data_IF_298753817949
#
_entry.id   IF_298753817949
#
_cell.length_a   1.000
_cell.length_b   1.000
_cell.length_c   1.000
_cell.angle_alpha   90.00
_cell.angle_beta   90.00
_cell.angle_gamma   90.00
#
_symmetry.space_group_name_H-M   'P 1'
#
loop_
_entity.id
_entity.type
_entity.pdbx_description
1 polymer ?
#
# COMPACT_ATOMS: atom_id res chain seq x y z
N UNK A 1 22.49 14.18 12.26
CA UNK A 1 22.50 12.73 11.71
C UNK A 1 23.39 11.53 11.42
N UNK A 2 25.29 11.70 11.57
CA UNK A 2 26.33 10.68 11.01
C UNK A 2 26.82 10.49 12.57
N UNK A 3 26.36 10.25 13.50
CA UNK A 3 26.49 9.63 14.44
C UNK A 3 25.71 8.04 15.09
N UNK A 4 24.58 7.72 14.41
CA UNK A 4 23.99 6.62 14.59
C UNK A 4 24.05 6.23 13.20
N UNK A 5 24.61 6.55 11.90
CA UNK A 5 24.83 5.78 10.80
C UNK A 5 26.45 4.68 11.25
N UNK A 6 27.45 5.25 11.82
CA UNK A 6 28.58 4.24 12.03
C UNK A 6 27.96 2.84 13.02
N UNK A 7 27.41 3.02 14.04
CA UNK A 7 26.69 1.92 14.91
C UNK A 7 25.93 1.20 14.17
N UNK A 8 24.83 1.71 13.42
CA UNK A 8 23.93 0.92 12.95
C UNK A 8 24.99 0.01 11.73
N UNK A 9 25.44 0.44 10.98
CA UNK A 9 26.53 -0.09 9.60
C UNK A 9 27.32 -1.40 10.79
N UNK A 10 27.70 -0.74 11.59
CA UNK A 10 28.69 -1.62 12.03
C UNK A 10 28.23 -3.03 12.62
N UNK A 11 26.63 -2.94 13.32
CA UNK A 11 26.04 -4.05 13.58
C UNK A 11 25.60 -4.68 12.59
N UNK A 12 24.66 -4.26 11.57
CA UNK A 12 24.63 -4.35 10.10
C UNK A 12 25.69 -5.68 9.56
N UNK A 13 27.12 -5.07 9.66
CA UNK A 13 28.49 -5.87 9.17
C UNK A 13 28.37 -7.28 10.17
N UNK A 14 28.04 -7.11 11.40
CA UNK A 14 28.51 -8.22 12.63
C UNK A 14 27.93 -9.56 12.31
N UNK A 15 26.59 -9.79 11.11
CA UNK A 15 26.35 -11.14 11.01
C UNK A 15 25.38 -10.86 10.10
N UNK A 16 25.02 -11.78 8.95
CA UNK A 16 24.13 -11.86 8.12
C UNK A 16 22.80 -11.82 8.70
N UNK A 17 21.95 -12.16 10.14
CA UNK A 17 21.31 -12.27 10.73
C UNK A 17 20.49 -10.59 10.84
N UNK A 18 22.02 -10.35 11.48
CA UNK A 18 22.04 -8.43 11.84
C UNK A 18 21.13 -7.69 10.34
N UNK A 19 21.87 -8.27 9.44
CA UNK A 19 21.33 -7.15 8.38
C UNK A 19 20.39 -7.63 8.28
N UNK A 20 19.51 -8.97 7.85
CA UNK A 20 18.08 -9.02 7.66
C UNK A 20 17.32 -7.96 8.95
N UNK A 21 17.17 -8.44 9.66
CA UNK A 21 16.83 -7.77 11.09
C UNK A 21 16.80 -5.57 10.45
N UNK A 22 18.15 -5.17 10.16
CA UNK A 22 18.20 -3.82 9.62
C UNK A 22 17.25 -3.45 8.51
N UNK A 23 17.48 -4.92 7.48
CA UNK A 23 16.39 -4.29 6.27
C UNK A 23 14.60 -4.37 6.52
N UNK A 24 14.74 -5.56 7.43
CA UNK A 24 13.07 -5.67 8.11
C UNK A 24 12.55 -4.49 8.28
N UNK A 25 13.67 -3.92 9.52
CA UNK A 25 13.07 -2.76 10.30
C UNK A 25 13.62 -1.38 9.27
N UNK A 26 14.25 -1.13 8.73
CA UNK A 26 14.16 -0.40 6.96
C UNK A 26 12.68 -0.60 6.68
N UNK A 27 11.91 -1.54 6.00
CA UNK A 27 10.94 -2.02 5.45
C UNK A 27 10.02 -1.24 6.64
N UNK A 28 9.84 -1.81 7.82
CA UNK A 28 8.94 -1.72 8.20
C UNK A 28 8.78 -0.16 8.84
N UNK A 29 10.21 0.79 9.12
CA UNK A 29 10.25 2.51 8.64
C UNK A 29 9.64 3.42 7.34
N UNK A 30 10.19 2.81 6.56
CA UNK A 30 9.78 3.50 5.57
C UNK A 30 7.81 3.33 5.19
N UNK A 31 7.31 1.70 5.66
CA UNK A 31 6.01 2.18 5.47
C UNK A 31 5.14 3.29 6.80
N UNK A 32 5.81 3.02 7.88
CA UNK A 32 5.27 3.67 8.80
C UNK A 32 5.20 5.16 8.36
N UNK A 33 6.60 5.80 7.69
CA UNK A 33 6.78 7.11 7.05
C UNK A 33 5.68 7.55 5.99
N UNK A 34 5.08 6.66 5.66
CA UNK A 34 4.04 7.19 4.91
C UNK A 34 2.71 7.55 4.72
N UNK A 35 1.86 7.64 6.13
CA UNK A 35 0.94 8.75 6.64
C UNK A 35 1.68 10.12 6.93
N UNK A 36 2.50 10.31 7.81
CA UNK A 36 2.97 11.28 7.57
C UNK A 36 3.45 12.43 6.59
N UNK A 37 4.13 11.53 5.25
CA UNK A 37 4.58 12.15 4.54
C UNK A 37 3.12 12.48 3.83
N UNK A 38 1.75 11.70 3.78
CA UNK A 38 0.94 12.28 3.00
C UNK A 38 0.29 13.74 3.45
N UNK A 39 0.77 13.29 5.17
CA UNK A 39 -0.06 14.45 6.16
C UNK A 39 0.82 15.78 5.13
N UNK A 40 1.89 15.91 4.98
CA UNK A 40 3.12 16.58 4.81
C UNK A 40 2.62 17.26 3.69
N UNK A 41 2.87 16.57 3.26
CA UNK A 41 2.10 16.40 1.61
C UNK A 41 1.04 17.32 0.87
N UNK A 42 -0.05 17.41 1.93
CA UNK A 42 -1.39 17.54 1.79
C UNK A 42 -1.11 19.17 2.18
N UNK A 43 -0.68 19.03 3.60
CA UNK A 43 -0.37 20.87 3.98
C UNK A 43 0.23 21.38 3.25
N UNK A 44 1.51 20.96 2.35
CA UNK A 44 2.25 22.07 1.40
C UNK A 44 1.79 21.94 0.14
N UNK A 45 0.37 21.56 -0.52
CA UNK A 45 -0.84 21.44 -1.76
C UNK A 45 -1.71 22.53 -1.10
N UNK A 46 -1.98 22.91 0.41
CA UNK A 46 -3.21 23.34 0.50
C UNK A 46 -2.50 24.90 1.08
N UNK A 47 -1.28 24.61 1.41
CA UNK A 47 -0.66 26.35 0.91
C UNK A 47 -0.58 27.04 -0.52
N UNK A 48 0.03 26.00 -1.18
CA UNK A 48 -0.13 27.25 -2.90
C UNK A 48 -1.71 26.97 -3.06
N UNK A 49 -2.40 26.64 -2.52
CA UNK A 49 -4.02 27.46 -2.90
C UNK A 49 -4.21 27.28 -4.18
N UNK A 50 -4.43 25.99 -4.83
CA UNK A 50 -4.65 25.95 -6.42
C UNK A 50 -6.38 26.38 -7.04
N UNK A 51 -6.44 26.68 -7.79
CA UNK A 51 -7.65 27.38 -8.71
C UNK A 51 -8.48 26.06 -8.56
N UNK A 52 -8.47 25.04 -9.53
CA UNK A 52 -8.96 24.01 -9.50
C UNK A 52 -8.68 23.02 -8.73
N UNK A 53 -9.69 21.91 -8.35
CA UNK A 53 -9.49 20.47 -7.53
C UNK A 53 -8.70 19.78 -8.58
N UNK A 54 -8.90 20.04 -10.13
CA UNK A 54 -7.80 18.69 -10.69
C UNK A 54 -6.55 19.08 -10.38
N UNK A 55 -6.10 20.70 -10.59
CA UNK A 55 -4.94 20.88 -10.54
C UNK A 55 -4.61 20.54 -9.18
N UNK A 56 -5.12 20.56 -7.93
CA UNK A 56 -4.58 20.47 -6.76
C UNK A 56 -4.93 18.80 -6.68
N UNK A 57 -5.37 18.07 -6.96
CA UNK A 57 -4.96 16.62 -6.91
C UNK A 57 -3.77 16.38 -8.20
N UNK A 58 -4.13 16.57 -9.01
CA UNK A 58 -2.29 16.01 -9.78
C UNK A 58 -0.83 16.51 -9.09
N UNK A 59 -1.28 17.98 -8.79
CA UNK A 59 0.01 18.39 -8.13
C UNK A 59 0.45 17.33 -6.98
N UNK A 60 -0.30 17.27 -5.69
CA UNK A 60 -0.90 16.28 -4.67
C UNK A 60 -0.17 15.16 -5.04
N UNK A 61 -0.98 14.66 -5.77
CA UNK A 61 -0.31 13.01 -6.53
C UNK A 61 0.89 12.69 -6.85
N UNK A 62 1.64 14.22 -7.87
CA UNK A 62 3.10 14.12 -7.88
C UNK A 62 3.89 14.33 -6.49
N UNK A 63 3.95 15.27 -6.06
CA UNK A 63 4.72 15.28 -4.46
C UNK A 63 4.53 14.30 -3.38
N UNK A 64 3.62 13.74 -3.06
CA UNK A 64 3.98 12.15 -2.46
C UNK A 64 4.06 10.84 -3.53
N UNK A 65 4.09 11.18 -4.44
CA UNK A 65 4.92 9.84 -5.72
C UNK A 65 5.74 10.18 -5.93
N UNK A 66 6.50 11.58 -5.48
CA UNK A 66 8.04 12.10 -5.83
C UNK A 66 8.97 11.78 -3.92
N UNK A 67 8.04 12.68 -3.17
CA UNK A 67 8.94 11.87 -2.03
C UNK A 67 8.64 10.19 -1.66
N UNK A 68 7.41 9.79 -2.13
CA UNK A 68 7.85 8.45 -1.11
C UNK A 68 8.50 7.38 -2.21
N UNK A 69 8.69 7.58 -3.71
CA UNK A 69 9.61 7.24 -4.29
C UNK A 69 11.24 7.68 -3.26
N UNK A 70 11.63 8.44 -3.72
CA UNK A 70 12.78 9.13 -2.55
C UNK A 70 12.79 8.24 -1.22
N UNK A 71 11.86 8.05 -0.44
CA UNK A 71 12.18 7.02 0.61
C UNK A 71 12.00 6.01 0.53
N UNK A 72 11.04 5.30 -0.25
CA UNK A 72 11.28 3.45 -0.83
C UNK A 72 12.56 3.15 -1.39
N UNK A 73 13.43 4.49 -2.26
CA UNK A 73 14.07 3.83 -3.09
C UNK A 73 15.06 4.27 -3.03
N UNK A 74 14.91 5.08 -2.27
CA UNK A 74 16.38 6.05 -1.96
C UNK A 74 17.37 5.10 -1.35
N UNK A 75 17.26 3.95 -0.09
CA UNK A 75 18.52 2.77 -0.16
C UNK A 75 19.15 2.33 -1.11
N UNK A 76 17.96 1.52 -2.07
CA UNK A 76 17.93 1.27 -3.25
C UNK A 76 19.04 1.56 -4.20
N UNK A 77 18.69 2.68 -4.62
CA UNK A 77 19.60 3.33 -5.73
C UNK A 77 20.65 3.70 -4.70
N UNK A 78 21.07 4.13 -3.73
CA UNK A 78 22.44 3.94 -2.89
C UNK A 78 23.28 2.78 -2.85
N UNK A 79 22.72 1.34 -3.19
CA UNK A 79 23.02 0.46 -2.30
C UNK A 79 23.73 0.18 -3.82
N UNK A 80 23.17 -0.05 -5.26
CA UNK A 80 23.02 -0.40 -6.34
C UNK A 80 23.92 0.89 -7.34
N UNK A 81 24.17 1.84 -7.26
CA UNK A 81 24.43 2.56 -8.17
C UNK A 81 25.37 4.13 -7.38
N UNK A 82 25.35 3.87 -5.96
CA UNK A 82 26.80 4.37 -5.20
C UNK A 82 27.46 4.29 -4.53
N UNK A 83 27.41 3.10 -3.93
CA UNK A 83 28.49 2.24 -2.70
C UNK A 83 29.19 1.41 -3.83
N UNK A 84 29.24 0.94 -4.58
CA UNK A 84 30.24 0.67 -5.40
C UNK A 84 31.36 1.23 -6.06
N UNK A 85 30.95 2.53 -5.96
CA UNK A 85 31.85 3.40 -6.32
C UNK A 85 32.57 4.37 -5.52
N UNK A 86 31.83 5.03 -4.51
CA UNK A 86 32.57 5.63 -3.15
C UNK A 86 33.01 4.75 -1.69
N UNK A 87 32.60 3.51 -1.78
CA UNK A 87 33.29 2.97 -0.34
C UNK A 87 32.97 1.29 -0.50
N UNK A 88 33.77 0.35 -0.92
CA UNK A 88 33.54 -0.84 -0.90
C UNK A 88 33.48 -1.73 0.91
N UNK A 89 33.97 -0.50 1.50
CA UNK A 89 33.90 -1.17 2.74
C UNK A 89 32.77 -1.34 3.87
N UNK A 90 31.59 -0.86 3.25
CA UNK A 90 30.05 -0.64 3.76
C UNK A 90 29.16 -2.16 2.70
N UNK A 91 29.96 -2.93 1.60
CA UNK A 91 29.66 -3.78 1.22
C UNK A 91 30.91 -4.98 1.18
N UNK A 92 31.39 -5.30 2.42
CA UNK A 92 32.51 -6.32 2.14
C UNK A 92 32.46 -7.18 2.42
N UNK A 93 32.46 -8.05 0.72
CA UNK A 93 32.38 -9.39 0.61
C UNK A 93 32.94 -10.66 1.37
N UNK A 94 34.40 -9.77 1.87
CA UNK A 94 35.61 -10.55 2.75
C UNK A 94 34.86 -10.68 4.21
N UNK A 95 33.91 -9.52 4.91
CA UNK A 95 33.61 -9.83 6.15
C UNK A 95 31.95 -10.57 6.27
N UNK A 96 31.26 -10.22 5.14
CA UNK A 96 29.79 -10.93 5.23
C UNK A 96 29.38 -11.79 4.30
N UNK A 97 30.45 -11.99 3.51
CA UNK A 97 30.33 -12.69 2.03
C UNK A 97 29.22 -12.78 0.92
N UNK A 98 28.87 -11.58 0.57
CA UNK A 98 28.03 -10.97 0.37
C UNK A 98 28.59 -9.44 -0.49
N UNK A 99 28.03 -9.52 -1.84
CA UNK A 99 28.27 -8.43 -2.60
C UNK A 99 27.00 -6.96 -2.41
N UNK A 100 27.18 -5.75 -3.05
CA UNK A 100 26.28 -5.01 -2.60
C UNK A 100 25.36 -4.93 -3.46
N UNK A 101 25.35 -5.64 -4.53
CA UNK A 101 23.94 -5.84 -5.05
C UNK A 101 23.20 -6.98 -5.22
N UNK A 102 23.93 -8.20 -4.39
CA UNK A 102 23.12 -9.00 -3.37
C UNK A 102 22.54 -8.42 -2.44
N UNK A 103 23.21 -7.81 -1.53
CA UNK A 103 22.40 -6.91 -0.32
C UNK A 103 21.54 -5.94 -1.10
N UNK A 104 21.10 -5.29 -1.89
CA UNK A 104 20.28 -4.63 -2.76
C UNK A 104 19.25 -5.60 -3.35
N UNK A 105 19.79 -6.44 -3.97
CA UNK A 105 18.50 -8.16 -4.27
C UNK A 105 17.92 -8.29 -2.70
N UNK A 106 18.65 -8.27 -1.65
CA UNK A 106 18.04 -8.67 -0.57
C UNK A 106 16.68 -7.76 0.10
N UNK A 107 17.05 -6.14 -0.01
CA UNK A 107 16.72 -5.55 0.80
C UNK A 107 15.41 -5.24 -0.31
N UNK A 108 15.55 -5.28 -1.54
CA UNK A 108 14.24 -5.24 -2.46
C UNK A 108 12.89 -6.28 -1.98
N UNK A 109 13.50 -7.71 -1.76
CA UNK A 109 13.16 -8.63 -1.86
C UNK A 109 12.39 -8.39 -0.27
N UNK A 110 12.83 -8.11 0.88
CA UNK A 110 12.37 -7.49 2.00
C UNK A 110 11.19 -7.03 1.97
N UNK A 111 11.50 -5.99 0.97
CA UNK A 111 10.63 -4.74 1.14
C UNK A 111 9.47 -5.00 0.70
N UNK A 112 9.49 -5.59 -0.56
CA UNK A 112 8.60 -6.55 -1.41
C UNK A 112 7.60 -7.74 -0.01
N UNK A 113 8.36 -8.38 0.11
CA UNK A 113 7.68 -9.22 1.34
C UNK A 113 6.91 -8.93 2.17
N UNK A 114 7.90 -7.36 3.21
CA UNK A 114 6.74 -7.08 4.03
C UNK A 114 5.42 -6.19 3.15
N UNK A 115 5.78 -5.82 2.33
CA UNK A 115 4.60 -4.84 1.45
C UNK A 115 3.58 -6.09 1.38
N UNK A 116 4.05 -7.28 0.66
CA UNK A 116 2.97 -8.75 1.04
C UNK A 116 1.90 -8.91 1.87
N UNK A 117 2.73 -9.26 2.50
CA UNK A 117 2.59 -9.62 4.03
C UNK A 117 1.40 -8.67 4.86
N UNK A 118 1.64 -7.18 4.22
CA UNK A 118 0.71 -6.24 5.07
C UNK A 118 -0.54 -6.09 3.94
N UNK A 119 -0.39 -6.41 2.87
CA UNK A 119 -1.46 -6.52 1.90
C UNK A 119 -2.28 -8.12 2.39
N UNK A 120 -1.66 -9.29 2.28
CA UNK A 120 -2.54 -10.01 3.21
C UNK A 120 -2.91 -9.70 4.48
N UNK A 121 -2.45 -8.80 5.27
CA UNK A 121 -3.36 -8.64 6.67
C UNK A 121 -4.49 -8.02 6.31
N UNK A 122 -4.34 -6.53 5.38
CA UNK A 122 -5.54 -5.97 4.62
C UNK A 122 -6.71 -6.95 4.32
N UNK A 123 -5.99 -7.50 3.60
CA UNK A 123 -7.20 -8.30 2.85
C UNK A 123 -7.67 -9.59 3.93
N UNK A 124 -7.35 -10.18 5.23
CA UNK A 124 -7.34 -11.20 6.27
C UNK A 124 -8.92 -9.96 6.90
N UNK A 125 -8.79 -8.91 7.34
CA UNK A 125 -9.51 -7.94 7.39
C UNK A 125 -10.95 -8.22 6.59
N UNK A 126 -10.48 -8.06 5.43
CA UNK A 126 -11.79 -7.84 4.56
C UNK A 126 -12.27 -9.48 4.49
N UNK A 127 -11.74 -10.34 4.35
CA UNK A 127 -12.35 -11.74 4.45
C UNK A 127 -12.95 -12.41 5.69
N UNK A 128 -12.69 -11.61 6.74
CA UNK A 128 -13.17 -11.50 8.00
C UNK A 128 -14.60 -11.43 8.34
N UNK A 129 -14.60 -10.13 7.81
CA UNK A 129 -15.71 -9.13 8.34
C UNK A 129 -17.10 -9.79 6.97
N UNK A 130 -16.97 -10.12 6.37
CA UNK A 130 -18.07 -9.90 5.01
C UNK A 130 -18.03 -11.30 4.67
N UNK A 131 -17.05 -11.98 4.22
CA UNK A 131 -16.88 -13.53 3.57
C UNK A 131 -17.23 -14.53 4.93
N UNK A 132 -16.87 -14.18 5.77
CA UNK A 132 -16.15 -15.38 6.50
C UNK A 132 -18.53 -15.70 7.11
N UNK A 133 -19.21 -14.34 7.38
CA UNK A 133 -20.09 -14.47 7.98
C UNK A 133 -21.24 -14.91 7.28
N UNK A 134 -20.94 -14.40 5.58
CA UNK A 134 -22.23 -15.11 4.44
C UNK A 134 -21.56 -16.42 4.24
N UNK A 135 -20.60 -16.52 4.19
CA UNK A 135 -20.26 -17.96 3.50
C UNK A 135 -20.88 -19.00 5.06
N UNK A 136 -20.65 -18.63 5.96
CA UNK A 136 -20.69 -19.70 7.27
C UNK A 136 -22.61 -19.61 7.44
N UNK A 137 -23.36 -18.40 6.62
CA UNK A 137 -24.96 -18.38 6.64
C UNK A 137 -25.65 -19.70 5.29
N UNK A 138 -24.38 -19.51 4.57
CA UNK A 138 -24.63 -20.89 3.63
C UNK A 138 -24.59 -22.00 3.75
N UNK A 139 -23.28 -22.36 4.87
CA UNK A 139 -22.86 -23.73 5.13
C UNK A 139 -23.98 -24.15 6.35
N UNK A 140 -24.14 -22.92 7.31
CA UNK A 140 -25.60 -23.15 8.66
C UNK A 140 -26.38 -23.93 7.92
N UNK A 141 -26.79 -23.93 6.31
CA UNK A 141 -28.14 -24.07 5.85
C UNK A 141 -29.35 -23.63 6.40
N UNK A 142 -29.13 -22.17 6.59
CA UNK A 142 -30.38 -21.08 6.88
C UNK A 142 -30.92 -20.85 5.27
N UNK A 143 -31.73 -21.20 5.10
CA UNK A 143 -32.45 -21.65 3.61
C UNK A 143 -33.42 -20.04 3.84
N UNK A 144 -32.90 -18.88 4.19
CA UNK A 144 -33.43 -17.80 3.62
C UNK A 144 -33.63 -17.78 2.14
N UNK A 145 -35.05 -18.26 1.88
CA UNK A 145 -35.54 -18.03 0.37
C UNK A 145 -34.83 -17.11 -0.46
N UNK A 146 -33.84 -17.18 -1.77
CA UNK A 146 -33.81 -16.54 -2.48
C UNK A 146 -35.56 -15.99 -2.90
N UNK A 147 -35.56 -14.97 -2.23
CA UNK A 147 -36.64 -14.21 -2.61
C UNK A 147 -36.14 -13.28 -4.23
N UNK A 148 -36.68 -14.29 -5.38
CA UNK A 148 -36.24 -13.92 -6.75
C UNK A 148 -36.49 -12.10 -6.78
N UNK A 149 -35.66 -12.09 -7.55
CA UNK A 149 -35.30 -10.65 -8.65
C UNK A 149 -36.56 -9.75 -8.64
N UNK A 150 -37.58 -10.43 -9.24
CA UNK A 150 -38.60 -10.09 -9.72
C UNK A 150 -40.09 -9.38 -8.42
N UNK A 151 -39.77 -9.94 -7.22
CA UNK A 151 -40.31 -9.39 -6.49
C UNK A 151 -39.85 -8.01 -5.58
N UNK A 152 -38.45 -8.39 -5.48
CA UNK A 152 -37.60 -6.84 -4.98
C UNK A 152 -38.02 -5.16 -5.76
N UNK A 153 -38.41 -5.74 -7.28
CA UNK A 153 -38.76 -4.13 -7.73
C UNK A 153 -40.18 -4.44 -7.81
N UNK A 154 -40.85 -5.22 -7.27
CA UNK A 154 -42.28 -4.60 -6.54
C UNK A 154 -42.72 -3.83 -5.42
N UNK A 155 -41.25 -4.33 -4.10
CA UNK A 155 -41.73 -4.43 -2.79
C UNK A 155 -41.24 -2.95 -2.79
N UNK A 156 -39.81 -2.60 -3.79
CA UNK A 156 -39.30 -1.30 -3.92
C UNK A 156 -39.77 0.19 -3.60
N UNK A 157 -41.35 -0.08 -4.67
CA UNK A 157 -42.62 0.78 -4.81
C UNK A 157 -43.38 0.95 -3.41
N UNK A 158 -43.17 0.38 -2.72
CA UNK A 158 -44.13 0.54 -1.32
C UNK A 158 -42.79 0.25 -0.07
N UNK A 159 -41.78 0.39 0.10
CA UNK A 159 -40.71 0.74 0.80
C UNK A 159 -41.40 1.73 1.61
N UNK A 160 -41.79 1.49 3.43
CA UNK A 160 -41.99 2.54 4.02
C UNK A 160 -40.43 3.64 4.14
N UNK A 161 -40.73 4.68 4.35
CA UNK A 161 -40.02 5.14 4.66
C UNK A 161 -38.64 5.30 5.37
N UNK A 162 -38.97 4.38 6.50
CA UNK A 162 -38.01 3.75 7.62
C UNK A 162 -36.83 2.79 7.29
N UNK A 163 -37.35 2.07 5.75
CA UNK A 163 -36.03 1.29 5.57
C UNK A 163 -34.70 2.11 4.85
N UNK A 164 -35.41 3.34 4.16
CA UNK A 164 -34.82 4.08 3.51
C UNK A 164 -33.41 4.60 4.56
N UNK A 165 -34.61 5.07 5.60
CA UNK A 165 -33.84 5.79 6.69
C UNK A 165 -32.57 4.83 7.38
N UNK A 166 -32.90 3.98 7.42
CA UNK A 166 -31.86 2.89 7.96
C UNK A 166 -30.54 2.67 7.52
N UNK A 167 -30.92 2.70 5.74
CA UNK A 167 -29.77 2.53 4.80
C UNK A 167 -28.89 3.63 4.50
N UNK A 168 -29.90 4.92 4.85
CA UNK A 168 -29.10 5.90 4.72
C UNK A 168 -27.79 6.56 6.05
N UNK A 169 -28.52 6.42 7.19
CA UNK A 169 -28.05 6.16 8.38
C UNK A 169 -26.96 5.48 8.07
N UNK A 170 -26.84 4.36 7.98
CA UNK A 170 -25.88 3.23 7.58
C UNK A 170 -24.84 3.92 6.57
N UNK A 171 -24.77 4.39 5.32
CA UNK A 171 -24.18 4.95 4.45
C UNK A 171 -23.28 6.36 4.83
N UNK A 172 -24.09 7.10 5.78
CA UNK A 172 -23.24 8.07 6.35
C UNK A 172 -22.17 7.68 7.38
N UNK A 173 -22.32 6.39 8.31
CA UNK A 173 -21.25 6.53 9.27
C UNK A 173 -20.02 5.61 7.80
N UNK A 174 -19.81 5.59 6.93
CA UNK A 174 -18.62 4.94 6.25
C UNK A 174 -18.13 5.97 6.26
N UNK A 175 -16.68 5.97 5.71
CA UNK A 175 -15.73 6.89 5.70
C UNK A 175 -15.97 7.38 4.30
N UNK A 176 -15.52 9.11 3.64
CA UNK A 176 -15.23 9.90 2.70
C UNK A 176 -14.31 9.07 1.97
N UNK A 177 -14.66 9.15 0.78
CA UNK A 177 -13.52 8.18 -0.37
C UNK A 177 -13.11 10.26 -0.61
N UNK A 178 -11.66 9.63 -0.06
CA UNK A 178 -10.48 10.29 -0.03
C UNK A 178 -9.69 10.64 -1.64
N UNK A 179 -10.85 9.87 -2.07
CA UNK A 179 -9.87 10.22 -4.06
C UNK A 179 -9.00 8.83 -4.32
N UNK A 180 -8.87 8.90 -5.58
CA UNK A 180 -7.86 7.85 -6.59
C UNK A 180 -6.47 7.91 -6.43
N UNK A 181 -6.20 9.72 -5.96
CA UNK A 181 -5.24 9.85 -6.46
C UNK A 181 -3.92 9.21 -5.37
N UNK A 182 -4.15 8.93 -3.84
CA UNK A 182 -3.17 7.64 -3.37
C UNK A 182 -3.38 6.26 -3.92
N UNK A 183 -4.59 5.77 -4.52
CA UNK A 183 -4.12 4.48 -4.93
C UNK A 183 -3.30 4.05 -6.42
N UNK A 184 -3.17 5.69 -7.19
CA UNK A 184 -2.74 5.42 -8.16
C UNK A 184 -1.26 5.49 -7.74
N UNK A 185 -0.98 6.41 -6.47
CA UNK A 185 0.71 6.75 -6.10
C UNK A 185 0.76 5.52 -5.77
N UNK A 186 0.34 4.37 -5.08
CA UNK A 186 0.76 2.78 -4.78
C UNK A 186 0.89 2.03 -6.39
N UNK A 187 -0.02 1.87 -7.24
CA UNK A 187 0.62 1.23 -8.91
C UNK A 187 1.56 1.95 -9.04
N UNK A 188 1.49 3.25 -9.18
CA UNK A 188 3.44 3.78 -9.53
C UNK A 188 4.39 2.99 -9.15
N UNK A 189 4.35 3.26 -7.62
CA UNK A 189 5.62 2.55 -6.48
C UNK A 189 5.30 0.88 -6.94
N UNK A 190 4.68 0.51 -6.89
CA UNK A 190 5.23 -1.02 -7.39
C UNK A 190 5.66 -0.99 -8.76
N UNK A 191 4.83 -0.35 -9.62
CA UNK A 191 5.56 -0.14 -10.54
C UNK A 191 7.19 -0.03 -11.30
N UNK A 192 7.38 0.95 -9.76
CA UNK A 192 8.75 1.51 -9.89
C UNK A 192 9.86 0.62 -9.43
N UNK A 193 9.47 -0.82 -8.22
CA UNK A 193 9.92 -1.82 -7.87
C UNK A 193 10.58 -2.62 -9.51
N UNK A 194 9.77 -3.20 -10.20
CA UNK A 194 10.08 -3.39 -11.26
C UNK A 194 10.66 -2.89 -12.64
N UNK A 195 10.22 -1.74 -12.39
CA UNK A 195 11.00 -1.43 -13.76
C UNK A 195 12.57 -1.16 -13.58
N UNK A 196 13.14 -0.33 -12.08
CA UNK A 196 14.18 -0.24 -11.75
C UNK A 196 14.90 -1.32 -11.46
N UNK A 197 14.29 -2.09 -10.62
CA UNK A 197 15.20 -3.32 -10.00
C UNK A 197 14.49 -4.92 -10.56
N UNK A 198 13.54 -4.50 -11.34
CA UNK A 198 13.28 -6.32 -11.43
C UNK A 198 14.95 -7.27 -12.18
N UNK A 199 16.19 -6.80 -12.63
CA UNK A 199 17.17 -7.19 -13.08
C UNK A 199 17.93 -7.32 -11.82
N UNK A 200 17.52 -7.50 -9.92
CA UNK A 200 18.05 -7.76 -9.48
C UNK A 200 18.14 -9.14 -8.87
N UNK A 201 16.81 -9.48 -9.17
CA UNK A 201 16.35 -10.52 -8.29
C UNK A 201 14.78 -10.58 -9.19
N UNK A 202 14.78 -12.01 -10.17
CA UNK A 202 13.45 -12.20 -10.55
C UNK A 202 12.22 -12.52 -9.69
N UNK A 203 12.05 -13.01 -8.51
CA UNK A 203 11.34 -13.07 -7.26
C UNK A 203 10.70 -11.91 -7.02
N UNK A 204 11.22 -10.58 -7.68
CA UNK A 204 10.85 -9.22 -7.19
C UNK A 204 9.13 -9.38 -8.49
N UNK A 205 9.30 -9.34 -9.39
CA UNK A 205 8.35 -9.49 -10.41
C UNK A 205 7.12 -10.23 -9.74
N UNK A 206 7.58 -11.50 -9.24
CA UNK A 206 6.83 -12.81 -8.39
C UNK A 206 5.46 -11.63 -7.67
N UNK A 207 6.70 -10.94 -6.48
CA UNK A 207 6.15 -10.63 -5.26
C UNK A 207 5.36 -9.47 -5.71
N UNK A 208 5.83 -8.25 -6.59
CA UNK A 208 4.89 -7.07 -7.27
C UNK A 208 3.54 -7.42 -8.12
N UNK A 209 3.12 -8.91 -8.93
CA UNK A 209 2.36 -9.30 -9.22
C UNK A 209 1.21 -9.79 -7.78
N UNK A 210 1.80 -10.21 -6.50
CA UNK A 210 1.17 -10.82 -6.04
C UNK A 210 0.31 -9.72 -5.35
N UNK A 211 1.24 -8.68 -5.11
CA UNK A 211 0.82 -7.00 -3.97
C UNK A 211 -0.29 -6.65 -4.94
N UNK A 212 0.08 -6.49 -6.77
CA UNK A 212 -0.99 -6.00 -7.37
C UNK A 212 -2.30 -6.68 -7.22
N UNK A 213 -2.40 -8.18 -7.38
CA UNK A 213 -3.45 -9.02 -7.50
C UNK A 213 -4.10 -8.86 -6.38
N UNK A 214 -3.27 -8.64 -4.81
CA UNK A 214 -4.41 -8.58 -3.90
C UNK A 214 -5.11 -7.14 -3.53
N UNK A 215 -4.22 -6.16 -4.20
CA UNK A 215 -4.08 -4.27 -3.40
C UNK A 215 -5.81 -4.20 -4.59
N UNK A 216 -5.85 -5.12 -5.89
CA UNK A 216 -7.41 -4.55 -6.52
C UNK A 216 -8.36 -5.49 -6.23
N UNK A 217 -8.11 -6.66 -5.36
CA UNK A 217 -9.60 -7.10 -4.33
C UNK A 217 -9.67 -6.09 -3.06
N UNK A 218 -8.65 -6.01 -1.96
CA UNK A 218 -8.56 -4.69 -1.26
C UNK A 218 -9.01 -3.69 -1.77
N UNK A 219 -8.95 -2.85 -3.21
CA UNK A 219 -9.69 -1.80 -3.13
C UNK A 219 -10.93 -1.91 -3.68
N UNK A 220 -11.44 -2.57 -4.40
CA UNK A 220 -12.73 -3.16 -4.65
C UNK A 220 -13.06 -3.25 -3.67
N UNK A 221 -12.89 -3.78 -2.24
CA UNK A 221 -13.56 -4.23 -0.88
C UNK A 221 -14.14 -2.76 -0.15
N UNK A 222 -12.69 -1.98 -0.53
CA UNK A 222 -12.77 -0.84 0.29
C UNK A 222 -13.95 -0.22 -0.80
N UNK A 223 -13.83 0.47 -1.90
CA UNK A 223 -14.86 0.95 -2.41
C UNK A 223 -16.26 0.63 -2.21
N UNK A 224 -16.43 -0.73 -1.88
CA UNK A 224 -17.58 -1.18 -1.80
C UNK A 224 -18.32 -1.52 -0.65
N UNK A 225 -17.48 -1.59 0.42
CA UNK A 225 -18.28 -1.96 1.69
C UNK A 225 -17.70 -0.58 2.87
N UNK A 226 -16.55 0.11 2.54
CA UNK A 226 -16.20 0.57 3.77
C UNK A 226 -16.23 2.01 3.48
N UNK A 227 -16.31 2.37 2.11
CA UNK A 227 -16.24 4.50 1.61
C UNK A 227 -17.90 4.10 1.19
N UNK A 228 -18.39 5.57 1.70
CA UNK A 228 -19.34 6.60 0.94
C UNK A 228 -19.12 6.53 -0.91
N UNK A 229 -20.51 6.49 -1.33
CA UNK A 229 -20.37 6.50 -2.79
C UNK A 229 -19.28 7.66 -3.26
N UNK A 230 -18.66 7.85 -4.29
CA UNK A 230 -18.03 8.44 -5.02
C UNK A 230 -18.77 9.59 -5.26
N UNK A 231 -19.23 10.81 -5.31
CA UNK A 231 -19.81 11.74 -6.01
C UNK A 231 -19.33 11.92 -7.43
N UNK A 232 -20.07 12.10 -8.62
CA UNK A 232 -19.31 12.13 -10.03
C UNK A 232 -19.10 13.86 -9.93
N UNK A 233 -18.10 14.00 -9.93
CA UNK A 233 -17.24 15.13 -10.96
C UNK A 233 -18.24 15.96 -11.60
N UNK A 234 -18.72 17.10 -10.94
CA UNK A 234 -19.72 17.81 -11.86
C UNK A 234 -18.21 18.65 -12.91
N UNK A 235 -18.49 17.97 -14.49
CA UNK A 235 -17.97 19.05 -15.33
C UNK A 235 -18.00 20.22 -15.55
#
# INVERSE_FOLDING_TARGET
MLLGSAALSEFALSSRSNLRVVHVAFALSAKLLGPPLAALCRRLNDWENYKTQHDYDLNLTLKYSLLETVNLFGMLWVLTFVQPFVSPTICDAKKLGLDCLDQAAHLLVTMLAVDFALSLWDLRDCVVDEVLPRWLRCLCGSRQSIQTDEDRVHLLQSAPRHNLSVRLCAELELDEYDGVMFDYAQVIITFGFVAWFAALQPLAVLLAWGIATLQIRIDAFRLCCLTQRATLPRS
#
